data_IF_038980091671
#
_entry.id   IF_038980091671
#
_cell.length_a   1.000
_cell.length_b   1.000
_cell.length_c   1.000
_cell.angle_alpha   90.00
_cell.angle_beta   90.00
_cell.angle_gamma   90.00
#
_symmetry.space_group_name_H-M   'P 1'
#
loop_
_entity.id
_entity.type
_entity.pdbx_description
1 polymer ?
#
# COMPACT_ATOMS: atom_id res chain seq x y z
N UNK A 1 7.40 -9.99 74.10
CA UNK A 1 6.48 -10.96 73.72
C UNK A 1 5.33 -10.65 73.70
N UNK A 2 5.06 -10.92 72.29
CA UNK A 2 4.02 -11.14 71.29
C UNK A 2 4.15 -11.81 70.28
N UNK A 3 3.59 -12.89 70.01
CA UNK A 3 3.60 -13.21 68.42
C UNK A 3 1.81 -13.52 68.27
N UNK A 4 1.94 -13.10 66.96
CA UNK A 4 0.77 -13.33 66.05
C UNK A 4 1.47 -13.71 65.23
N UNK A 5 1.11 -14.77 64.71
CA UNK A 5 1.23 -15.70 63.39
C UNK A 5 0.04 -15.46 62.66
N UNK A 6 -0.11 -15.31 61.28
CA UNK A 6 -1.06 -15.41 60.13
C UNK A 6 -0.89 -16.28 58.84
N UNK A 7 -1.82 -17.00 58.49
CA UNK A 7 -1.76 -18.53 58.11
C UNK A 7 -0.96 -18.13 56.11
N UNK A 8 -0.49 -19.38 55.85
CA UNK A 8 -0.27 -19.60 54.32
C UNK A 8 -1.67 -20.20 53.73
N UNK A 9 -2.24 -19.59 52.26
CA UNK A 9 -2.93 -20.32 51.33
C UNK A 9 -2.43 -20.87 50.46
N UNK A 10 -2.25 -22.23 50.09
CA UNK A 10 -2.25 -22.44 49.01
C UNK A 10 -3.40 -22.86 47.68
N UNK A 11 -3.50 -22.46 46.81
CA UNK A 11 -4.75 -22.63 45.97
C UNK A 11 -4.14 -23.37 44.63
N UNK A 12 -4.37 -24.94 44.44
CA UNK A 12 -4.00 -26.06 43.39
C UNK A 12 -4.87 -25.84 41.85
N UNK A 13 -3.79 -25.84 41.10
CA UNK A 13 -4.38 -26.31 39.46
C UNK A 13 -5.84 -27.01 39.41
N UNK A 14 -5.56 -26.99 38.16
CA UNK A 14 -6.90 -27.38 37.45
C UNK A 14 -6.26 -27.25 35.81
N UNK A 15 -5.43 -28.65 35.22
CA UNK A 15 -5.59 -28.35 33.70
C UNK A 15 -7.06 -29.13 33.37
N UNK A 16 -7.54 -28.60 31.64
CA UNK A 16 -7.52 -29.87 31.05
C UNK A 16 -8.21 -29.03 29.33
N UNK A 17 -7.85 -29.79 28.83
CA UNK A 17 -8.51 -30.03 26.75
C UNK A 17 -9.01 -29.13 25.89
N UNK A 18 -8.29 -29.11 25.46
CA UNK A 18 -9.19 -29.54 23.44
C UNK A 18 -9.88 -29.08 23.21
N UNK A 19 -10.84 -28.19 22.09
CA UNK A 19 -11.93 -28.35 21.86
C UNK A 19 -10.84 -27.79 20.47
N UNK A 20 -11.21 -29.22 19.47
CA UNK A 20 -10.99 -28.92 18.18
C UNK A 20 -11.95 -28.53 17.49
N UNK A 21 -11.96 -27.32 17.17
CA UNK A 21 -12.94 -27.11 16.06
C UNK A 21 -12.79 -26.81 14.02
N UNK A 22 -12.92 -28.09 13.77
CA UNK A 22 -13.06 -27.51 12.41
C UNK A 22 -14.52 -27.33 12.44
N UNK A 23 -14.36 -25.99 11.28
CA UNK A 23 -15.64 -25.96 10.53
C UNK A 23 -15.25 -24.47 9.90
N UNK A 24 -14.90 -24.67 8.52
CA UNK A 24 -15.69 -24.90 7.81
C UNK A 24 -17.09 -23.44 7.31
N UNK A 25 -16.47 -22.26 6.78
CA UNK A 25 -16.80 -21.04 6.53
C UNK A 25 -15.80 -20.83 5.11
N UNK A 26 -16.83 -20.74 3.74
CA UNK A 26 -16.14 -20.06 2.68
C UNK A 26 -16.45 -18.65 2.96
N UNK A 27 -15.36 -17.41 3.20
CA UNK A 27 -15.71 -16.10 2.91
C UNK A 27 -14.48 -15.88 2.65
N UNK A 28 -14.97 -14.99 1.67
CA UNK A 28 -13.70 -14.16 0.25
C UNK A 28 -12.51 -13.92 1.08
N UNK A 29 -11.90 -15.03 1.41
CA UNK A 29 -10.17 -14.52 1.60
C UNK A 29 -9.87 -13.48 0.67
N UNK A 30 -10.08 -11.92 1.41
CA UNK A 30 -9.60 -11.24 0.91
C UNK A 30 -8.13 -11.14 1.61
N UNK A 31 -7.28 -11.73 0.42
CA UNK A 31 -5.87 -12.06 1.19
C UNK A 31 -4.94 -10.66 1.53
N UNK A 32 -4.84 -10.83 2.68
CA UNK A 32 -3.98 -9.77 3.41
C UNK A 32 -2.94 -9.50 2.64
N UNK A 33 -3.34 -8.07 1.89
CA UNK A 33 -2.13 -7.92 1.52
C UNK A 33 -0.62 -7.96 1.29
N UNK A 34 -0.22 -8.90 1.37
CA UNK A 34 1.29 -8.69 1.48
C UNK A 34 1.67 -7.53 1.12
N UNK A 35 2.76 -7.30 2.66
CA UNK A 35 3.06 -5.32 2.62
C UNK A 35 4.29 -5.30 1.39
N UNK A 36 3.54 -4.60 0.34
CA UNK A 36 4.72 -4.14 -0.86
C UNK A 36 4.65 -5.49 -1.78
N UNK A 37 3.27 -5.98 -2.17
CA UNK A 37 3.03 -7.36 -2.87
C UNK A 37 1.72 -6.47 -4.19
N UNK A 38 1.79 -7.08 -4.52
CA UNK A 38 0.61 -7.35 -6.12
C UNK A 38 1.15 -6.58 -7.61
N UNK A 39 0.20 -6.65 -8.52
CA UNK A 39 0.25 -6.59 -9.45
C UNK A 39 -0.61 -5.22 -10.41
N UNK A 40 -0.01 -4.61 -10.82
CA UNK A 40 -0.37 -3.48 -11.36
C UNK A 40 -0.86 -4.14 -13.34
N UNK A 41 -1.87 -3.57 -13.85
CA UNK A 41 -1.57 -3.93 -15.29
C UNK A 41 -1.44 -2.01 -16.27
N UNK A 42 -0.71 -1.78 -16.59
CA UNK A 42 -0.60 -0.68 -17.32
C UNK A 42 -0.61 -1.35 -19.07
N UNK A 43 -1.75 -0.77 -19.47
CA UNK A 43 -2.39 -0.98 -20.58
C UNK A 43 -3.02 0.76 -21.24
N UNK A 44 -3.41 0.16 -22.78
CA UNK A 44 -3.54 1.29 -24.12
C UNK A 44 -1.94 2.38 -23.84
N UNK A 45 -0.89 1.80 -23.03
CA UNK A 45 -0.21 2.80 -23.61
C UNK A 45 0.46 3.26 -24.78
N UNK A 46 1.41 4.32 -24.46
CA UNK A 46 1.65 4.94 -25.96
C UNK A 46 3.06 5.30 -25.67
N UNK A 47 4.42 4.71 -25.87
CA UNK A 47 3.96 3.53 -27.06
C UNK A 47 3.15 2.41 -26.69
N UNK A 48 2.84 1.41 -27.55
CA UNK A 48 2.59 0.18 -27.06
C UNK A 48 3.41 -0.60 -26.61
N UNK A 49 5.08 -0.88 -26.51
CA UNK A 49 5.62 -1.39 -25.98
C UNK A 49 5.59 -1.56 -24.47
N UNK A 50 4.98 -0.32 -23.95
CA UNK A 50 4.94 -0.69 -22.64
C UNK A 50 3.89 -0.89 -21.78
N UNK A 51 2.92 -1.51 -22.78
CA UNK A 51 1.62 -2.49 -22.41
C UNK A 51 2.28 -3.37 -21.33
N UNK A 52 1.79 -3.76 -20.23
CA UNK A 52 2.45 -4.62 -19.06
C UNK A 52 1.98 -4.81 -18.19
N UNK A 53 2.51 -6.06 -17.18
CA UNK A 53 1.84 -6.16 -15.85
C UNK A 53 3.19 -5.82 -14.72
N UNK A 54 3.09 -5.23 -14.28
CA UNK A 54 4.15 -4.84 -12.97
C UNK A 54 3.97 -5.66 -12.13
N UNK A 55 4.81 -6.39 -11.38
CA UNK A 55 5.00 -6.94 -10.40
C UNK A 55 5.63 -6.44 -9.18
N UNK A 56 4.73 -5.49 -8.04
CA UNK A 56 5.42 -4.64 -7.30
C UNK A 56 5.91 -5.50 -6.55
N UNK A 57 5.95 -7.08 -6.44
CA UNK A 57 6.52 -7.69 -4.84
C UNK A 57 8.05 -8.50 -5.75
N UNK A 58 8.48 -7.55 -6.53
CA UNK A 58 9.81 -7.96 -7.38
C UNK A 58 10.78 -6.54 -7.07
N UNK A 59 9.99 -4.97 -6.62
CA UNK A 59 10.87 -4.44 -6.21
C UNK A 59 11.79 -4.22 -5.35
N UNK A 60 13.09 -3.50 -5.35
CA UNK A 60 13.99 -4.00 -5.04
C UNK A 60 13.78 -3.28 -3.45
N UNK A 61 13.29 -2.20 -3.93
CA UNK A 61 13.07 -0.54 -2.90
C UNK A 61 11.62 -0.62 -2.90
N UNK A 62 11.44 -0.33 -1.54
CA UNK A 62 9.44 0.05 -1.48
C UNK A 62 9.50 0.64 0.45
N UNK A 63 8.49 1.49 0.00
CA UNK A 63 8.68 2.18 1.26
C UNK A 63 7.65 3.22 1.39
N UNK A 64 6.78 3.91 2.67
CA UNK A 64 5.83 4.60 2.60
C UNK A 64 6.52 5.56 3.84
N UNK A 65 6.25 6.94 3.76
CA UNK A 65 6.85 7.86 4.27
C UNK A 65 6.21 9.00 4.89
N UNK A 66 5.68 9.18 5.68
CA UNK A 66 4.99 10.66 5.98
C UNK A 66 6.10 11.90 5.74
N UNK A 67 5.00 12.65 5.03
CA UNK A 67 5.82 14.23 4.61
C UNK A 67 4.96 14.92 5.38
N UNK A 68 5.58 16.06 5.46
CA UNK A 68 5.19 17.32 6.15
C UNK A 68 4.60 18.48 5.17
N UNK A 69 3.82 19.01 5.42
CA UNK A 69 3.35 19.99 4.36
C UNK A 69 4.48 21.19 3.56
N UNK A 70 4.67 21.10 1.94
CA UNK A 70 5.73 22.09 1.39
C UNK A 70 5.12 22.02 0.26
N UNK A 71 6.27 22.80 -0.83
CA UNK A 71 5.80 23.31 -2.15
C UNK A 71 4.82 22.05 -3.28
N UNK A 72 4.47 20.84 -2.58
CA UNK A 72 3.70 19.86 -3.63
C UNK A 72 2.38 20.23 -2.36
N UNK A 73 2.22 19.92 -1.14
CA UNK A 73 0.93 20.57 -0.71
C UNK A 73 1.27 21.67 0.35
N UNK A 74 0.05 22.12 0.49
CA UNK A 74 -0.03 22.19 1.63
C UNK A 74 -0.43 21.47 2.74
N UNK A 75 -0.54 20.35 2.45
CA UNK A 75 -1.44 19.26 3.90
C UNK A 75 -0.43 18.48 4.05
N UNK A 76 0.21 17.85 5.35
CA UNK A 76 0.58 16.87 5.21
C UNK A 76 0.28 15.73 4.63
N UNK A 77 1.03 14.40 3.76
CA UNK A 77 0.73 13.97 3.03
C UNK A 77 1.92 12.49 3.39
N UNK A 78 1.56 11.11 2.77
CA UNK A 78 2.20 10.12 3.09
C UNK A 78 2.54 10.05 1.36
N UNK A 79 3.98 9.28 1.28
CA UNK A 79 4.71 8.98 -0.15
C UNK A 79 4.75 7.73 -0.10
N UNK A 80 3.93 6.70 -0.96
CA UNK A 80 4.76 5.01 -0.73
C UNK A 80 4.86 5.00 -2.04
N UNK A 81 5.96 4.28 -2.17
CA UNK A 81 6.54 3.98 -3.48
C UNK A 81 6.72 2.50 -3.60
N UNK A 82 7.59 2.25 -4.79
CA UNK A 82 8.27 0.70 -5.61
C UNK A 82 9.47 1.34 -6.27
N UNK A 83 10.43 0.87 -6.45
CA UNK A 83 11.55 1.37 -7.54
C UNK A 83 12.33 -0.30 -7.82
N UNK A 84 12.18 -0.60 -9.20
CA UNK A 84 12.83 -1.15 -9.92
C UNK A 84 11.95 -2.48 -9.91
N UNK A 85 10.73 -2.30 -9.47
CA UNK A 85 9.59 -3.52 -9.92
C UNK A 85 9.78 -4.23 -11.59
N UNK A 86 9.97 -5.36 -11.65
CA UNK A 86 10.01 -6.28 -12.69
C UNK A 86 8.89 -6.23 -13.34
N UNK A 87 8.62 -6.27 -14.86
CA UNK A 87 7.10 -5.98 -15.77
C UNK A 87 7.49 -7.13 -16.82
N UNK A 88 5.87 -7.73 -17.36
CA UNK A 88 6.16 -8.89 -18.29
C UNK A 88 6.77 -8.23 -18.88
N UNK A 89 7.22 -7.38 -19.95
CA UNK A 89 7.79 -6.53 -21.17
C UNK A 89 9.24 -7.13 -20.66
N UNK A 90 10.08 -7.15 -19.56
CA UNK A 90 11.05 -7.68 -19.05
C UNK A 90 11.65 -5.83 -18.64
N UNK A 91 10.87 -4.68 -18.40
CA UNK A 91 11.68 -3.47 -18.18
C UNK A 91 11.17 -3.06 -16.60
N UNK A 92 11.83 -2.43 -15.97
CA UNK A 92 12.03 -2.00 -15.06
C UNK A 92 11.38 -0.65 -14.44
N UNK A 93 9.99 -0.83 -13.63
CA UNK A 93 9.48 0.58 -13.34
C UNK A 93 9.37 0.84 -11.69
N UNK A 94 9.47 1.85 -11.54
CA UNK A 94 8.65 2.40 -10.64
C UNK A 94 7.53 3.01 -10.37
N UNK A 95 6.84 3.27 -9.40
CA UNK A 95 5.51 3.25 -9.27
C UNK A 95 5.48 4.20 -8.01
N UNK A 96 4.95 5.29 -7.83
CA UNK A 96 4.54 6.43 -6.62
C UNK A 96 3.81 7.01 -6.57
N UNK A 97 2.94 7.36 -5.33
CA UNK A 97 1.94 7.36 -4.90
C UNK A 97 1.61 8.34 -4.25
N UNK A 98 0.95 9.91 -4.18
CA UNK A 98 1.44 10.39 -2.62
C UNK A 98 -0.10 10.50 -2.53
N UNK A 99 -0.81 10.75 -1.28
CA UNK A 99 -2.16 10.59 -0.72
C UNK A 99 -2.22 11.47 0.66
N UNK A 100 -3.03 12.17 0.70
CA UNK A 100 -3.03 13.43 2.32
C UNK A 100 -3.22 12.83 3.58
N UNK A 101 -2.93 13.11 4.11
CA UNK A 101 -3.25 12.14 5.55
C UNK A 101 -4.43 12.24 5.97
N UNK A 102 -5.03 13.70 6.29
CA UNK A 102 -6.36 13.82 6.84
C UNK A 102 -7.40 12.99 5.63
N UNK A 103 -7.18 13.11 4.89
CA UNK A 103 -9.25 12.68 4.29
C UNK A 103 -8.57 10.98 3.08
N UNK A 104 -7.15 10.99 2.67
CA UNK A 104 -6.87 10.00 1.90
C UNK A 104 -6.71 10.20 0.66
N UNK A 105 -7.08 11.43 0.15
CA UNK A 105 -7.20 12.12 -1.60
C UNK A 105 -5.80 11.84 -1.79
N UNK A 106 -5.87 11.32 -2.64
CA UNK A 106 -4.49 11.03 -3.58
C UNK A 106 -4.25 12.30 -4.19
N UNK A 107 -2.56 12.55 -4.13
CA UNK A 107 -2.63 14.12 -4.95
C UNK A 107 -1.75 13.91 -6.09
N UNK A 108 -1.10 12.80 -6.10
CA UNK A 108 -0.14 12.33 -7.59
C UNK A 108 0.22 10.95 -7.03
N UNK A 109 0.24 10.28 -8.74
CA UNK A 109 0.03 8.90 -8.96
C UNK A 109 1.21 8.92 -10.49
N UNK A 110 2.33 8.26 -10.11
CA UNK A 110 2.90 8.17 -11.67
C UNK A 110 3.56 6.60 -11.43
N UNK A 111 4.47 6.49 -13.10
CA UNK A 111 4.62 5.22 -13.52
C UNK A 111 6.07 5.64 -14.21
N UNK A 112 7.26 5.04 -13.61
CA UNK A 112 8.55 5.64 -14.59
C UNK A 112 9.24 4.32 -14.88
N UNK A 113 10.01 4.87 -16.31
CA UNK A 113 10.74 4.12 -17.09
C UNK A 113 11.67 4.88 -17.60
N UNK A 114 12.99 4.39 -17.79
CA UNK A 114 14.36 5.47 -17.83
C UNK A 114 14.05 6.49 -19.31
N UNK A 115 12.69 6.04 -20.50
CA UNK A 115 12.57 6.44 -21.27
C UNK A 115 10.85 6.65 -21.42
N UNK A 116 10.12 6.43 -20.42
CA UNK A 116 8.86 6.46 -20.35
C UNK A 116 8.31 7.07 -19.18
N UNK A 117 7.35 8.23 -19.35
CA UNK A 117 6.54 8.64 -17.62
C UNK A 117 5.58 9.10 -18.16
N UNK A 118 4.48 8.47 -16.84
CA UNK A 118 2.97 8.62 -17.00
C UNK A 118 2.99 9.03 -15.49
N UNK A 119 1.89 9.93 -15.34
CA UNK A 119 1.68 10.43 -14.06
C UNK A 119 0.28 11.34 -14.25
N UNK A 120 -0.35 11.45 -13.23
CA UNK A 120 -1.46 12.76 -12.94
C UNK A 120 -1.23 13.13 -11.42
N UNK A 121 -0.75 14.69 -11.60
CA UNK A 121 -0.59 15.31 -10.78
C UNK A 121 -1.73 16.62 -10.19
N UNK A 122 -2.35 16.55 -9.68
CA UNK A 122 -3.39 17.90 -9.64
C UNK A 122 -3.03 18.69 -8.40
N UNK A 123 -1.81 19.61 -8.22
CA UNK A 123 -1.26 20.15 -7.88
C UNK A 123 -1.61 20.06 -6.37
N UNK A 124 -1.37 19.15 -5.52
CA UNK A 124 -2.60 18.72 -4.27
C UNK A 124 -3.38 18.73 -4.39
N UNK A 125 -4.62 19.03 -5.15
CA UNK A 125 -6.74 18.72 -5.27
C UNK A 125 -6.18 16.72 -5.01
N UNK A 126 -7.21 16.41 -4.87
CA UNK A 126 -7.78 14.85 -5.41
C UNK A 126 -8.45 14.13 -6.78
N UNK A 127 -7.10 13.44 -6.64
CA UNK A 127 -6.88 12.76 -7.88
C UNK A 127 -8.34 11.26 -7.75
N UNK A 128 -9.10 11.49 -8.46
CA UNK A 128 -10.17 10.34 -8.92
C UNK A 128 -9.56 9.08 -9.87
N UNK A 129 -10.10 7.95 -9.04
CA UNK A 129 -9.92 6.42 -9.70
C UNK A 129 -8.74 5.74 -9.13
N UNK A 130 -8.39 6.32 -8.04
CA UNK A 130 -7.71 5.64 -7.12
C UNK A 130 -7.63 5.60 -5.45
N UNK A 131 -7.84 4.87 -5.18
CA UNK A 131 -8.26 4.75 -3.91
C UNK A 131 -7.56 4.23 -2.43
N UNK A 132 -7.25 4.97 -1.33
CA UNK A 132 -6.21 5.00 -0.45
C UNK A 132 -6.91 3.48 0.49
N UNK A 133 -6.47 2.61 1.24
CA UNK A 133 -6.68 1.86 2.60
C UNK A 133 -5.80 1.71 3.51
N UNK A 134 -5.76 3.02 4.31
CA UNK A 134 -4.53 2.88 5.04
C UNK A 134 -4.63 1.60 6.30
N UNK A 135 -6.07 1.01 6.29
CA UNK A 135 -5.79 -0.21 7.45
C UNK A 135 -5.90 -1.53 6.62
N UNK A 136 -6.16 -1.99 5.47
CA UNK A 136 -5.42 -2.63 4.92
C UNK A 136 -3.87 -2.87 4.17
N UNK A 137 -3.54 -1.25 4.07
CA UNK A 137 -2.49 -1.44 3.58
C UNK A 137 -2.70 -0.71 2.22
N UNK A 138 -3.66 -0.67 1.65
CA UNK A 138 -3.64 -0.79 -0.16
C UNK A 138 -3.87 0.54 -0.93
N UNK A 139 -3.26 0.02 -2.47
CA UNK A 139 -3.81 0.96 -2.91
C UNK A 139 -4.51 0.37 -4.39
N UNK A 140 -5.33 0.87 -4.75
CA UNK A 140 -5.95 0.15 -5.72
C UNK A 140 -6.64 1.64 -6.70
N UNK A 141 -6.11 0.85 -8.53
CA UNK A 141 -6.29 2.14 -9.49
C UNK A 141 -7.72 1.30 -9.89
N UNK A 142 -8.42 2.04 -10.51
CA UNK A 142 -9.74 1.46 -10.88
C UNK A 142 -9.99 2.29 -12.96
N UNK A 143 -9.11 1.93 -13.48
CA UNK A 143 -8.87 2.10 -14.75
C UNK A 143 -8.40 3.41 -14.61
N UNK A 144 -7.37 4.05 -13.78
CA UNK A 144 -6.90 4.98 -13.98
C UNK A 144 -6.36 5.53 -15.36
N UNK A 145 -6.46 6.44 -15.84
CA UNK A 145 -5.89 7.42 -16.99
C UNK A 145 -4.57 7.89 -16.50
N UNK A 146 -3.68 7.87 -16.72
CA UNK A 146 -2.13 8.88 -16.66
C UNK A 146 -1.99 9.44 -17.82
N UNK A 147 -0.72 10.50 -17.81
CA UNK A 147 -0.39 11.03 -18.94
C UNK A 147 0.65 11.29 -18.71
N UNK A 148 1.70 11.38 -20.01
CA UNK A 148 3.39 11.58 -19.67
C UNK A 148 3.18 13.26 -20.28
N UNK A 149 4.43 13.99 -19.92
CA UNK A 149 4.76 15.17 -21.07
C UNK A 149 5.23 14.84 -22.26
N UNK A 150 5.34 14.00 -22.85
CA UNK A 150 5.89 14.03 -24.21
C UNK A 150 5.33 13.26 -25.06
N UNK A 151 3.53 12.97 -24.52
CA UNK A 151 2.62 12.76 -25.27
C UNK A 151 2.39 11.31 -24.87
N UNK A 152 3.00 10.27 -23.83
CA UNK A 152 2.62 9.16 -22.97
C UNK A 152 1.34 9.17 -22.63
N UNK A 153 0.53 8.08 -22.57
CA UNK A 153 -0.22 7.84 -21.82
C UNK A 153 -0.81 6.75 -21.53
N UNK A 154 -1.54 6.38 -20.74
CA UNK A 154 -1.96 4.60 -20.15
C UNK A 154 -2.84 4.78 -19.44
N UNK A 155 -3.56 3.54 -19.08
CA UNK A 155 -4.61 3.19 -17.84
C UNK A 155 -4.18 2.31 -17.30
N UNK A 156 -4.00 2.36 -15.80
CA UNK A 156 -3.42 1.86 -15.09
C UNK A 156 -4.17 1.30 -13.95
N UNK A 157 -4.52 -0.12 -13.87
CA UNK A 157 -5.81 -0.99 -13.06
C UNK A 157 -4.60 -1.92 -12.23
N UNK A 158 -5.51 -2.28 -11.13
CA UNK A 158 -5.38 -3.39 -10.27
C UNK A 158 -5.09 -2.85 -8.58
N UNK A 159 -4.82 -3.55 -7.58
CA UNK A 159 -4.69 -3.50 -6.45
C UNK A 159 -3.15 -3.79 -5.88
N UNK A 160 -2.56 -2.97 -5.54
CA UNK A 160 -1.05 -3.54 -4.38
C UNK A 160 -1.45 -3.12 -3.20
N UNK A 161 -0.48 -3.82 -2.34
CA UNK A 161 -0.36 -4.09 -1.02
C UNK A 161 0.97 -3.06 -0.93
N UNK A 162 1.11 -1.89 0.24
CA UNK A 162 2.19 -1.33 0.56
C UNK A 162 2.68 -1.47 2.21
N UNK A 163 3.97 -1.01 2.50
CA UNK A 163 4.63 -0.94 3.38
C UNK A 163 3.36 -0.47 5.05
N UNK A 164 3.54 -0.59 6.03
CA UNK A 164 3.81 -0.07 7.12
C UNK A 164 4.37 0.99 7.70
N UNK A 165 3.35 2.05 7.86
CA UNK A 165 4.11 3.47 8.01
C UNK A 165 4.98 2.88 10.22
N UNK A 166 5.61 3.26 10.61
CA UNK A 166 6.20 2.90 11.66
C UNK A 166 5.80 3.79 12.65
N UNK A 167 5.79 5.18 12.18
CA UNK A 167 5.51 6.61 12.92
C UNK A 167 4.50 7.51 12.77
N UNK A 168 3.67 6.83 12.06
CA UNK A 168 2.15 8.18 11.69
C UNK A 168 1.47 7.11 11.50
N UNK A 169 0.09 6.71 12.10
CA UNK A 169 -0.37 5.98 11.69
C UNK A 169 -2.01 6.67 10.68
N UNK A 170 -2.14 8.00 10.26
CA UNK A 170 -2.41 8.20 9.18
C UNK A 170 -2.27 8.05 7.59
N UNK A 171 -0.91 7.00 7.87
CA UNK A 171 -0.37 6.83 6.69
C UNK A 171 -0.13 5.07 6.61
N UNK A 172 -0.98 4.77 7.29
CA UNK A 172 -1.19 2.81 7.45
C UNK A 172 -0.30 2.57 8.70
N UNK A 173 -0.28 2.41 9.37
CA UNK A 173 0.65 2.20 10.77
C UNK A 173 0.16 0.23 10.90
#
# INVERSE_FOLDING_TARGET
MNITVRPLWPLALLASALLAGCGGGDDDTSAAATAGAGTLTLSAATPAANNTTIDLSTATSKGNNARAADGFSAAAYCEVFWENATAANGLKYAVQVYFRQSDKAVLHASVIEPNFVIFNNDSGNAITGVTVDTAAKTLAFTTKVLSGGAGEIGTLSGTVGFPANTTTAACGS
#
